data_IF_794853230051
#
_entry.id   IF_794853230051
#
_cell.length_a   1.000
_cell.length_b   1.000
_cell.length_c   1.000
_cell.angle_alpha   90.00
_cell.angle_beta   90.00
_cell.angle_gamma   90.00
#
_symmetry.space_group_name_H-M   'P 1'
#
loop_
_entity.id
_entity.type
_entity.pdbx_description
1 polymer ?
#
# COMPACT_ATOMS: atom_id res chain seq x y z
N UNK A 1 31.13 -19.28 34.06
CA UNK A 1 31.92 -17.91 33.49
C UNK A 1 32.38 -18.20 31.86
N UNK A 2 31.60 -18.20 30.66
CA UNK A 2 31.70 -17.64 29.96
C UNK A 2 30.46 -17.55 28.59
N UNK A 3 29.64 -16.37 28.96
CA UNK A 3 28.77 -16.73 27.91
C UNK A 3 29.32 -16.01 26.43
N UNK A 4 29.07 -17.09 26.05
CA UNK A 4 28.74 -16.77 24.25
C UNK A 4 27.73 -16.47 24.04
N UNK A 5 27.76 -14.93 24.26
CA UNK A 5 26.98 -13.75 23.38
C UNK A 5 27.80 -13.35 21.88
N UNK A 6 27.12 -14.67 20.86
CA UNK A 6 27.41 -14.41 19.56
C UNK A 6 26.87 -13.43 19.11
N UNK A 7 27.28 -12.26 19.16
CA UNK A 7 27.14 -10.31 18.48
C UNK A 7 26.70 -11.19 16.88
N UNK A 8 25.30 -11.91 16.27
CA UNK A 8 25.40 -11.89 14.77
C UNK A 8 25.92 -10.55 14.32
N UNK A 9 25.92 -10.32 13.72
CA UNK A 9 26.15 -9.12 12.38
C UNK A 9 24.96 -9.12 11.85
N UNK A 10 24.41 -7.45 11.22
CA UNK A 10 23.50 -7.57 11.28
C UNK A 10 22.88 -8.20 10.45
N UNK A 11 21.23 -8.71 10.02
CA UNK A 11 20.89 -9.44 9.18
C UNK A 11 21.00 -9.26 7.64
N UNK A 12 20.89 -9.99 6.80
CA UNK A 12 21.13 -8.99 5.69
C UNK A 12 19.86 -8.60 5.13
N UNK A 13 18.91 -8.89 5.32
CA UNK A 13 17.29 -7.45 5.58
C UNK A 13 17.78 -6.36 5.71
N UNK A 14 18.35 -6.29 7.30
CA UNK A 14 18.06 -4.96 7.74
C UNK A 14 19.26 -3.97 7.22
N UNK A 15 20.67 -5.10 6.37
CA UNK A 15 21.10 -3.70 5.77
C UNK A 15 20.12 -2.95 4.60
N UNK A 16 19.96 -4.57 3.65
CA UNK A 16 18.75 -3.46 2.31
C UNK A 16 17.50 -3.01 3.05
N UNK A 17 16.97 -2.92 4.16
CA UNK A 17 16.18 -1.59 4.75
C UNK A 17 16.73 -0.51 4.86
N UNK A 18 17.57 -0.36 5.72
CA UNK A 18 18.49 0.74 5.72
C UNK A 18 18.87 1.65 4.58
N UNK A 19 19.62 0.92 3.62
CA UNK A 19 19.80 1.78 2.47
C UNK A 19 18.44 1.95 2.21
N UNK A 20 17.35 1.57 1.64
CA UNK A 20 16.19 1.81 1.48
C UNK A 20 15.80 2.86 2.36
N UNK A 21 15.86 2.46 3.50
CA UNK A 21 15.58 3.96 4.22
C UNK A 21 16.26 5.53 3.85
N UNK A 22 17.49 5.23 3.44
CA UNK A 22 17.87 6.08 3.21
C UNK A 22 17.98 6.98 2.32
N UNK A 23 17.28 6.18 0.64
CA UNK A 23 16.97 6.22 -0.38
C UNK A 23 15.30 7.23 -0.51
N UNK A 24 14.71 6.80 0.76
CA UNK A 24 13.52 7.54 0.97
C UNK A 24 13.73 8.86 1.49
N UNK A 25 14.54 8.88 2.25
CA UNK A 25 14.90 10.62 3.31
C UNK A 25 15.55 11.22 2.23
N UNK A 26 16.96 10.88 1.44
CA UNK A 26 17.55 11.65 0.41
C UNK A 26 16.22 12.20 -0.54
N UNK A 27 15.41 11.32 -1.61
CA UNK A 27 14.33 11.72 -2.06
C UNK A 27 13.56 12.42 -1.27
N UNK A 28 12.87 12.37 -0.31
CA UNK A 28 12.03 13.15 0.43
C UNK A 28 12.52 14.68 0.63
N UNK A 29 14.16 14.37 0.89
CA UNK A 29 14.54 16.06 1.05
C UNK A 29 15.17 16.35 -0.71
N UNK A 30 15.52 15.85 -1.52
CA UNK A 30 15.29 16.52 -2.64
C UNK A 30 14.31 16.55 -3.58
N UNK A 31 12.90 16.49 -3.02
CA UNK A 31 11.74 16.40 -4.20
C UNK A 31 12.19 17.83 -5.09
N UNK A 32 13.52 17.42 -5.91
CA UNK A 32 13.18 18.21 -7.28
C UNK A 32 12.68 17.11 -8.39
N UNK A 33 11.01 17.16 -7.67
CA UNK A 33 10.54 16.21 -9.48
C UNK A 33 11.04 17.38 -10.20
N UNK A 34 11.39 17.13 -11.11
CA UNK A 34 11.36 17.72 -12.73
C UNK A 34 10.11 18.46 -12.96
N UNK A 35 9.37 19.04 -12.79
CA UNK A 35 8.08 19.85 -13.35
C UNK A 35 8.27 19.93 -14.93
N UNK A 36 8.02 18.43 -15.82
CA UNK A 36 7.48 18.15 -17.45
C UNK A 36 6.10 18.95 -17.36
N UNK A 37 5.61 19.86 -17.94
CA UNK A 37 4.12 20.09 -18.01
C UNK A 37 3.50 18.60 -18.49
N UNK A 38 2.87 18.33 -17.45
CA UNK A 38 2.04 16.97 -16.89
C UNK A 38 0.43 17.68 -18.72
N UNK A 39 1.08 16.48 -19.67
CA UNK A 39 0.08 16.70 -20.68
C UNK A 39 -0.62 14.99 -19.85
N UNK A 40 -1.95 15.31 -19.30
CA UNK A 40 -2.64 14.21 -18.74
C UNK A 40 -3.67 14.03 -19.88
N UNK A 41 -2.91 12.71 -20.52
CA UNK A 41 -3.58 11.79 -21.05
C UNK A 41 -5.17 11.70 -21.09
N UNK A 42 -6.04 12.53 -20.88
CA UNK A 42 -7.45 12.46 -20.18
C UNK A 42 -8.64 10.85 -21.26
N UNK A 43 -8.25 10.34 -20.82
CA UNK A 43 -9.69 9.06 -21.54
C UNK A 43 -10.42 9.28 -20.19
N UNK A 44 -10.94 10.10 -20.35
CA UNK A 44 -12.38 10.62 -20.14
C UNK A 44 -13.62 10.07 -20.73
N UNK A 45 -14.07 8.83 -20.36
CA UNK A 45 -15.31 8.23 -20.92
C UNK A 45 -16.43 9.02 -20.07
N UNK A 46 -17.37 9.57 -20.93
CA UNK A 46 -19.07 9.77 -20.36
C UNK A 46 -19.16 8.67 -19.30
N UNK A 47 -19.93 9.30 -18.22
CA UNK A 47 -20.45 8.45 -17.68
C UNK A 47 -22.17 7.79 -18.35
N UNK A 48 -21.85 6.99 -18.63
CA UNK A 48 -23.21 5.83 -19.37
C UNK A 48 -24.17 5.76 -17.99
N UNK A 49 -25.39 6.34 -18.49
CA UNK A 49 -26.01 5.82 -17.49
C UNK A 49 -26.35 4.18 -17.43
N UNK A 50 -26.08 3.42 -18.47
CA UNK A 50 -26.40 1.99 -18.68
C UNK A 50 -25.25 1.60 -18.56
N UNK A 51 -24.10 2.15 -17.81
CA UNK A 51 -22.64 1.43 -17.83
C UNK A 51 -23.09 -0.17 -16.90
N UNK A 52 -23.56 -0.38 -16.05
CA UNK A 52 -23.74 -1.29 -15.63
C UNK A 52 -24.19 -2.88 -16.45
N UNK A 53 -25.11 -2.17 -17.63
CA UNK A 53 -25.62 -2.93 -19.21
C UNK A 53 -24.51 -2.73 -19.57
N UNK A 54 -23.86 -1.97 -20.14
CA UNK A 54 -22.84 -1.74 -20.97
C UNK A 54 -21.17 -3.00 -20.90
N UNK A 55 -21.09 -2.80 -19.25
CA UNK A 55 -19.98 -3.95 -18.40
C UNK A 55 -20.98 -5.45 -18.80
N UNK A 56 -21.71 -5.82 -18.51
CA UNK A 56 -22.16 -6.70 -19.11
C UNK A 56 -22.20 -7.46 -20.36
N UNK A 57 -22.69 -6.30 -21.41
CA UNK A 57 -22.57 -6.50 -22.46
C UNK A 57 -20.29 -6.90 -22.71
N UNK A 58 -19.68 -5.75 -22.46
CA UNK A 58 -19.02 -5.82 -22.58
C UNK A 58 -17.91 -7.04 -21.93
N UNK A 59 -18.70 -7.64 -20.70
CA UNK A 59 -18.48 -8.91 -20.40
C UNK A 59 -18.48 -10.24 -20.94
N UNK A 60 -19.79 -9.91 -22.08
CA UNK A 60 -20.05 -11.25 -22.98
C UNK A 60 -19.20 -11.49 -24.18
N UNK A 61 -18.58 -10.31 -24.49
CA UNK A 61 -17.38 -10.09 -25.69
C UNK A 61 -16.04 -10.20 -25.37
N UNK A 62 -15.71 -10.86 -23.84
CA UNK A 62 -14.36 -10.82 -23.57
C UNK A 62 -14.25 -12.95 -23.35
N UNK A 63 -13.42 -13.27 -23.93
CA UNK A 63 -13.40 -14.61 -24.31
C UNK A 63 -12.48 -15.36 -23.20
N UNK A 64 -12.79 -14.59 -21.87
CA UNK A 64 -12.25 -15.41 -20.70
C UNK A 64 -13.41 -15.02 -19.74
N UNK A 65 -14.28 -16.15 -19.69
CA UNK A 65 -15.33 -16.77 -18.99
C UNK A 65 -14.85 -16.73 -17.44
N UNK A 66 -13.60 -17.19 -17.10
CA UNK A 66 -13.30 -16.72 -15.43
C UNK A 66 -13.19 -15.69 -14.97
N UNK A 67 -12.89 -14.94 -15.79
CA UNK A 67 -12.63 -13.55 -14.56
C UNK A 67 -13.85 -12.51 -14.14
N UNK A 68 -14.83 -13.37 -15.19
CA UNK A 68 -16.61 -12.90 -14.86
C UNK A 68 -17.12 -13.36 -13.62
N UNK A 69 -16.72 -14.77 -13.18
CA UNK A 69 -17.32 -15.35 -12.28
C UNK A 69 -16.64 -14.61 -11.35
N UNK A 70 -15.58 -14.79 -10.72
CA UNK A 70 -14.36 -13.57 -10.15
C UNK A 70 -14.79 -12.02 -9.71
N UNK A 71 -15.82 -11.59 -10.69
CA UNK A 71 -16.32 -10.50 -10.12
C UNK A 71 -17.57 -10.75 -9.79
N UNK A 72 -17.98 -11.58 -9.10
CA UNK A 72 -19.44 -11.40 -8.30
C UNK A 72 -19.25 -12.41 -7.20
N UNK A 73 -17.97 -12.70 -7.25
CA UNK A 73 -18.09 -14.02 -5.66
C UNK A 73 -17.69 -12.68 -4.55
N UNK A 74 -18.85 -12.68 -3.30
CA UNK A 74 -18.87 -11.73 -2.24
C UNK A 74 -17.67 -12.22 -1.29
N UNK A 75 -17.31 -10.93 -1.20
CA UNK A 75 -15.79 -11.20 0.16
C UNK A 75 -14.69 -11.84 -0.78
N UNK A 76 -13.73 -11.94 0.11
CA UNK A 76 -12.21 -12.21 -0.63
C UNK A 76 -12.33 -13.85 -0.82
N UNK A 77 -11.43 -13.94 -1.57
CA UNK A 77 -11.53 -15.45 -1.98
C UNK A 77 -9.93 -15.69 -2.05
N UNK A 78 -9.72 -16.35 -1.82
CA UNK A 78 -7.93 -17.14 -1.20
C UNK A 78 -7.31 -18.00 -2.58
N UNK A 79 -8.72 -18.59 -3.61
CA UNK A 79 -8.19 -18.80 -5.24
C UNK A 79 -7.61 -17.80 -5.79
N UNK A 80 -8.28 -16.62 -5.83
CA UNK A 80 -8.26 -15.64 -6.54
C UNK A 80 -7.17 -14.76 -5.84
N UNK A 81 -6.68 -15.08 -4.68
CA UNK A 81 -5.72 -13.94 -4.01
C UNK A 81 -4.39 -14.92 -4.80
N UNK A 82 -4.23 -16.29 -4.45
CA UNK A 82 -3.13 -17.18 -5.06
C UNK A 82 -3.17 -16.98 -6.32
N UNK A 83 -3.86 -17.20 -7.24
CA UNK A 83 -3.70 -17.18 -8.87
C UNK A 83 -3.62 -15.64 -9.41
N UNK A 84 -3.88 -14.61 -8.54
CA UNK A 84 -3.24 -13.57 -8.75
C UNK A 84 -1.56 -13.48 -8.09
N UNK A 85 -1.42 -13.50 -7.12
CA UNK A 85 0.20 -13.85 -6.70
C UNK A 85 0.98 -14.28 -7.88
N UNK A 86 0.56 -15.69 -8.10
CA UNK A 86 1.21 -16.54 -9.02
C UNK A 86 1.14 -16.25 -10.54
N UNK A 87 0.68 -15.21 -10.76
CA UNK A 87 0.06 -14.52 -12.39
C UNK A 87 1.31 -13.39 -12.41
N UNK A 88 1.40 -12.64 -11.44
CA UNK A 88 2.11 -11.24 -11.41
C UNK A 88 3.46 -10.88 -10.76
N UNK A 89 3.40 -12.09 -9.48
CA UNK A 89 4.25 -11.34 -8.50
C UNK A 89 4.70 -12.62 -7.87
N UNK A 90 5.49 -13.54 -8.60
CA UNK A 90 6.70 -14.64 -8.65
C UNK A 90 7.64 -14.51 -9.66
N UNK A 91 7.88 -12.83 -10.45
CA UNK A 91 9.13 -12.78 -10.98
C UNK A 91 9.29 -11.39 -10.55
N UNK A 92 10.76 -10.85 -10.85
CA UNK A 92 11.15 -9.90 -10.30
C UNK A 92 10.73 -8.36 -11.25
N UNK A 93 10.13 -7.36 -11.17
CA UNK A 93 9.58 -5.81 -10.91
C UNK A 93 10.42 -5.19 -11.64
N UNK A 94 11.98 -5.06 -11.65
CA UNK A 94 12.61 -4.28 -11.63
C UNK A 94 13.42 -3.03 -12.79
N UNK A 95 13.20 -4.62 -14.03
CA UNK A 95 13.37 -3.40 -15.08
C UNK A 95 12.22 -2.71 -15.25
N UNK A 96 12.54 -1.60 -16.40
CA UNK A 96 11.32 -0.71 -16.97
C UNK A 96 10.35 -1.50 -18.22
N UNK A 97 11.29 -2.45 -18.90
CA UNK A 97 9.92 -3.64 -19.52
C UNK A 97 9.21 -4.16 -18.09
N UNK A 98 9.80 -4.89 -17.27
CA UNK A 98 9.41 -5.59 -16.56
C UNK A 98 7.89 -4.91 -15.49
N UNK A 99 8.59 -3.77 -15.17
CA UNK A 99 7.35 -2.79 -14.72
C UNK A 99 6.67 -2.47 -15.73
N UNK A 100 6.70 -2.33 -16.54
CA UNK A 100 5.71 -1.77 -17.77
C UNK A 100 4.41 -2.66 -17.96
N UNK A 101 5.46 -4.00 -17.93
CA UNK A 101 4.14 -5.29 -18.55
C UNK A 101 3.84 -5.70 -16.73
N UNK A 102 3.76 -5.25 -15.96
CA UNK A 102 3.06 -4.98 -14.42
C UNK A 102 2.23 -3.92 -14.44
N UNK A 103 2.63 -3.11 -14.64
CA UNK A 103 1.98 -2.03 -14.53
C UNK A 103 0.80 -2.01 -15.57
N UNK A 104 0.80 -2.50 -17.12
CA UNK A 104 -0.25 -2.85 -17.81
C UNK A 104 -1.55 -4.05 -17.43
N UNK A 105 -0.91 -4.98 -16.79
CA UNK A 105 -1.76 -5.84 -15.89
C UNK A 105 -2.50 -5.43 -14.93
N UNK A 106 -2.02 -4.39 -13.83
CA UNK A 106 -2.77 -4.14 -13.05
C UNK A 106 -3.77 -3.08 -13.41
N UNK A 107 -3.25 -2.38 -14.36
CA UNK A 107 -4.48 -1.21 -15.57
C UNK A 107 -5.32 -2.27 -15.86
N UNK A 108 -5.16 -3.19 -16.48
CA UNK A 108 -6.23 -4.30 -17.07
C UNK A 108 -7.26 -4.49 -16.09
N UNK A 109 -6.69 -4.84 -15.02
CA UNK A 109 -7.70 -5.72 -13.63
C UNK A 109 -8.51 -4.60 -13.17
N UNK A 110 -7.80 -3.32 -13.05
CA UNK A 110 -8.35 -2.39 -11.87
C UNK A 110 -9.65 -1.58 -12.70
N UNK A 111 -9.21 -1.92 -14.30
CA UNK A 111 -10.29 -1.37 -15.20
C UNK A 111 -11.46 -1.98 -15.29
N UNK A 112 -11.67 -3.18 -14.25
CA UNK A 112 -13.00 -4.31 -14.29
C UNK A 112 -13.54 -3.63 -13.49
N UNK A 113 -13.23 -3.13 -12.58
CA UNK A 113 -13.56 -3.08 -10.81
C UNK A 113 -13.82 -1.19 -10.78
N UNK A 114 -13.16 -0.39 -11.69
CA UNK A 114 -13.24 1.15 -11.36
C UNK A 114 -13.79 1.64 -12.90
N UNK A 115 -14.34 2.67 -12.31
CA UNK A 115 -15.02 3.93 -13.81
C UNK A 115 -14.47 4.58 -14.36
N UNK A 116 -12.64 4.94 -13.64
CA UNK A 116 -11.69 6.05 -13.51
C UNK A 116 -10.57 5.16 -14.17
N UNK A 117 -9.98 4.96 -14.79
CA UNK A 117 -8.63 4.07 -14.92
C UNK A 117 -7.47 4.82 -15.70
N UNK A 118 -6.32 5.11 -14.51
CA UNK A 118 -5.39 6.16 -15.75
C UNK A 118 -4.32 5.44 -15.31
N UNK A 119 -3.03 6.15 -16.16
CA UNK A 119 -1.61 5.92 -15.79
C UNK A 119 -0.93 6.90 -15.62
N UNK A 120 -0.58 7.67 -14.36
CA UNK A 120 0.07 8.40 -14.14
C UNK A 120 1.34 8.48 -14.84
N UNK A 121 2.16 8.98 -15.82
CA UNK A 121 3.53 9.09 -16.36
C UNK A 121 4.62 10.13 -15.36
N UNK A 122 5.70 9.84 -15.06
CA UNK A 122 6.35 10.60 -14.28
C UNK A 122 8.27 10.40 -14.18
N UNK A 123 8.69 12.06 -14.55
CA UNK A 123 9.93 11.56 -14.71
C UNK A 123 10.21 12.63 -13.04
N UNK A 124 11.52 11.46 -12.34
CA UNK A 124 12.11 11.27 -11.26
C UNK A 124 13.31 11.47 -10.98
N UNK A 125 13.63 12.26 -10.51
CA UNK A 125 15.65 12.27 -10.38
C UNK A 125 15.54 11.10 -8.88
N UNK A 126 16.34 9.85 -9.29
CA UNK A 126 16.87 8.73 -8.40
C UNK A 126 18.03 9.02 -7.84
N UNK A 127 18.17 7.99 -6.97
CA UNK A 127 19.42 8.14 -5.45
C UNK A 127 20.64 8.78 -6.29
N UNK A 128 21.13 8.30 -7.67
CA UNK A 128 22.32 8.76 -8.11
C UNK A 128 22.39 9.56 -9.07
N UNK A 129 21.44 10.82 -8.59
CA UNK A 129 21.41 12.14 -9.30
C UNK A 129 20.74 11.96 -10.92
N UNK A 130 20.66 10.26 -11.36
CA UNK A 130 19.70 10.72 -12.52
C UNK A 130 18.27 10.91 -13.24
N UNK A 131 18.06 11.49 -13.95
CA UNK A 131 16.33 10.41 -14.32
C UNK A 131 16.25 9.75 -14.80
N UNK A 132 14.74 8.85 -13.97
CA UNK A 132 14.14 7.75 -14.08
C UNK A 132 13.07 8.28 -14.45
N UNK A 133 12.47 7.10 -15.20
CA UNK A 133 10.67 7.05 -15.76
C UNK A 133 10.15 5.88 -14.99
N UNK A 134 8.71 6.71 -14.06
CA UNK A 134 8.01 5.62 -13.48
C UNK A 134 6.61 6.47 -14.17
N UNK A 135 6.02 4.60 -13.84
CA UNK A 135 4.12 5.27 -14.43
C UNK A 135 3.84 4.92 -13.01
N UNK A 136 2.80 4.97 -12.41
CA UNK A 136 1.65 4.58 -11.67
C UNK A 136 0.29 4.46 -12.23
N UNK A 137 0.11 3.51 -11.39
CA UNK A 137 -1.54 3.04 -12.12
C UNK A 137 -3.14 3.18 -11.41
N UNK A 138 -3.43 4.51 -11.40
CA UNK A 138 -4.45 4.88 -10.77
C UNK A 138 -6.49 4.10 -11.14
N UNK A 139 -6.75 4.24 -10.06
CA UNK A 139 -8.15 3.63 -10.24
C UNK A 139 -9.33 4.26 -9.84
N UNK A 140 -9.99 4.52 -10.14
CA UNK A 140 -11.29 5.54 -9.31
C UNK A 140 -12.71 4.92 -9.04
N UNK A 141 -13.45 4.58 -7.98
CA UNK A 141 -14.45 4.66 -8.05
C UNK A 141 -15.21 5.99 -7.41
N UNK A 142 -15.63 6.20 -7.85
CA UNK A 142 -16.59 7.79 -7.91
C UNK A 142 -17.77 8.01 -6.59
N UNK A 143 -17.37 8.67 -5.91
CA UNK A 143 -18.82 8.85 -5.12
C UNK A 143 -19.70 9.70 -5.48
N UNK A 144 -20.87 9.80 -5.24
CA UNK A 144 -21.92 10.52 -6.19
C UNK A 144 -21.81 12.14 -6.09
N UNK A 145 -21.06 12.30 -5.31
CA UNK A 145 -20.66 14.14 -5.06
C UNK A 145 -19.39 14.42 -5.77
N UNK A 146 -18.67 13.52 -6.57
CA UNK A 146 -17.19 13.57 -7.04
C UNK A 146 -17.53 14.72 -8.15
N UNK A 147 -16.16 15.71 -8.10
CA UNK A 147 -16.18 16.82 -8.74
C UNK A 147 -16.36 17.86 -8.09
N UNK A 148 -17.35 17.95 -6.80
CA UNK A 148 -18.48 18.63 -6.38
C UNK A 148 -17.79 19.04 -4.94
N UNK A 149 -17.63 20.05 -4.47
CA UNK A 149 -16.93 20.32 -3.36
C UNK A 149 -17.77 19.77 -1.95
N UNK A 150 -16.60 19.14 -1.52
CA UNK A 150 -17.17 18.21 -0.22
C UNK A 150 -16.88 16.85 -0.55
N UNK A 151 -16.99 16.54 -1.36
CA UNK A 151 -16.82 15.15 -2.05
C UNK A 151 -15.60 14.65 -1.63
N UNK A 152 -15.80 13.74 -0.35
CA UNK A 152 -14.32 12.53 0.64
C UNK A 152 -13.88 12.04 -0.87
N UNK A 153 -12.11 11.98 -0.16
CA UNK A 153 -11.67 11.35 -1.66
C UNK A 153 -10.44 10.36 -0.03
N UNK A 154 -10.48 9.23 -0.70
CA UNK A 154 -10.04 7.78 0.14
C UNK A 154 -9.46 7.37 -0.62
N UNK A 155 -8.08 6.84 0.03
CA UNK A 155 -6.66 6.58 -1.11
C UNK A 155 -6.52 5.00 -0.54
N UNK A 156 -6.73 4.10 -1.28
CA UNK A 156 -5.83 2.69 -1.17
C UNK A 156 -4.56 2.85 -1.69
N UNK A 157 -3.36 2.59 -1.16
CA UNK A 157 -1.94 2.53 -2.37
C UNK A 157 -1.36 0.84 -1.68
N UNK A 158 0.07 0.65 -2.44
CA UNK A 158 0.87 -0.11 -2.51
C UNK A 158 1.80 -0.44 -3.71
N UNK A 159 2.95 -0.18 -3.37
CA UNK A 159 4.26 -0.61 -4.55
C UNK A 159 3.60 -1.76 -5.44
N UNK A 160 4.27 -1.54 -6.03
CA UNK A 160 4.02 -3.02 -7.28
C UNK A 160 5.55 -3.18 -8.17
N UNK A 161 6.57 -2.13 -7.66
CA UNK A 161 8.18 -2.96 -8.31
C UNK A 161 8.86 -3.99 -7.20
N UNK A 162 10.21 -4.30 -8.03
CA UNK A 162 11.11 -5.11 -6.84
C UNK A 162 12.64 -4.12 -6.69
N UNK A 163 13.24 -4.47 -5.66
CA UNK A 163 14.47 -4.69 -5.88
C UNK A 163 15.04 -5.57 -7.49
N UNK A 164 16.08 -5.53 -8.13
CA UNK A 164 16.80 -6.83 -9.20
C UNK A 164 16.14 -8.26 -8.94
N UNK A 165 16.79 -8.68 -7.58
CA UNK A 165 16.94 -9.79 -7.19
C UNK A 165 15.69 -10.50 -6.83
N UNK A 166 14.93 -9.77 -6.06
CA UNK A 166 13.57 -10.35 -5.45
C UNK A 166 12.70 -10.52 -6.54
N UNK A 167 11.75 -11.81 -6.35
CA UNK A 167 10.63 -11.87 -7.38
C UNK A 167 9.26 -10.91 -6.00
N UNK A 168 9.89 -10.91 -5.11
CA UNK A 168 8.86 -9.74 -4.02
C UNK A 168 6.74 -10.69 -3.99
N UNK A 169 7.23 -11.40 -3.80
CA UNK A 169 5.36 -12.10 -3.21
C UNK A 169 5.04 -11.54 -2.48
N UNK A 170 5.95 -11.35 -1.59
CA UNK A 170 5.20 -10.48 0.03
C UNK A 170 5.66 -8.76 -0.33
N UNK A 171 6.77 -8.73 -0.79
CA UNK A 171 7.29 -6.62 -0.58
C UNK A 171 7.22 -6.36 -2.52
N UNK A 172 6.15 -6.35 -2.71
CA UNK A 172 4.46 -5.89 -2.18
C UNK A 172 3.67 -6.26 -3.26
N UNK A 173 3.83 -7.49 -3.48
CA UNK A 173 2.96 -8.48 -4.34
C UNK A 173 1.48 -8.56 -3.38
N UNK A 174 1.60 -8.81 -2.03
CA UNK A 174 0.99 -9.02 -0.91
C UNK A 174 -0.10 -7.85 -1.03
N UNK A 175 0.73 -6.47 -1.05
CA UNK A 175 0.00 -5.54 -0.57
C UNK A 175 -0.97 -4.78 -2.64
N UNK A 176 -0.06 -5.05 -3.56
CA UNK A 176 -1.23 -5.08 -4.66
C UNK A 176 -2.51 -5.80 -4.72
N UNK A 177 -2.20 -7.25 -4.81
CA UNK A 177 -2.90 -7.96 -3.96
C UNK A 177 -4.25 -7.34 -3.14
N UNK A 178 -4.12 -6.86 -2.25
CA UNK A 178 -5.29 -6.69 -0.97
C UNK A 178 -5.92 -5.09 -2.13
N UNK A 179 -4.88 -4.60 -2.95
CA UNK A 179 -5.81 -3.39 -3.36
C UNK A 179 -6.30 -3.99 -4.69
N UNK A 180 -5.80 -4.70 -5.50
CA UNK A 180 -6.97 -5.14 -6.28
C UNK A 180 -8.12 -5.52 -6.01
N UNK A 181 -7.79 -6.47 -4.78
CA UNK A 181 -9.10 -7.40 -4.41
C UNK A 181 -10.24 -6.52 -3.57
N UNK A 182 -9.51 -5.40 -2.70
CA UNK A 182 -10.63 -4.21 -2.37
C UNK A 182 -11.40 -4.19 -3.22
N UNK A 183 -10.97 -3.55 -4.68
CA UNK A 183 -11.33 -2.72 -5.46
C UNK A 183 -12.68 -4.11 -6.54
N UNK A 184 -12.23 -4.97 -6.78
CA UNK A 184 -13.03 -5.96 -6.73
C UNK A 184 -14.65 -6.48 -5.82
N UNK A 185 -14.20 -6.46 -4.20
CA UNK A 185 -15.13 -6.37 -3.25
C UNK A 185 -15.62 -4.68 -3.42
N UNK A 186 -15.39 -3.72 -3.68
CA UNK A 186 -16.31 -2.74 -3.54
C UNK A 186 -16.54 -2.41 -4.53
N UNK A 187 -16.57 -2.94 -5.77
CA UNK A 187 -17.00 -2.41 -7.33
C UNK A 187 -18.49 -2.96 -7.45
N UNK A 188 -19.32 -3.73 -6.71
CA UNK A 188 -20.47 -3.71 -7.25
C UNK A 188 -21.59 -3.07 -6.35
N UNK A 189 -20.62 -1.96 -4.90
CA UNK A 189 -21.51 -1.45 -4.34
C UNK A 189 -21.00 0.34 -4.74
N UNK A 190 -20.75 0.07 -6.23
CA UNK A 190 -20.37 1.50 -7.28
C UNK A 190 -21.73 2.00 -7.21
N UNK A 191 -21.57 3.46 -7.40
CA UNK A 191 -22.57 4.40 -7.26
C UNK A 191 -23.45 4.69 -5.80
N UNK A 192 -23.18 3.86 -4.94
CA UNK A 192 -23.59 3.68 -3.43
C UNK A 192 -23.08 5.01 -2.64
N UNK A 193 -21.56 4.49 -2.56
CA UNK A 193 -20.70 5.85 -2.09
C UNK A 193 -20.74 7.08 -1.95
N UNK A 194 -21.02 8.26 -0.91
CA UNK A 194 -20.95 9.71 -0.97
C UNK A 194 -19.83 10.37 -1.29
N UNK A 195 -18.63 9.27 -0.65
CA UNK A 195 -17.28 9.65 -0.81
C UNK A 195 -16.30 9.04 -2.20
N UNK A 196 -15.14 9.32 -3.06
CA UNK A 196 -14.89 8.77 -3.59
C UNK A 196 -13.67 8.12 -2.97
N UNK A 197 -13.38 6.19 -3.67
CA UNK A 197 -12.28 5.73 -3.31
C UNK A 197 -11.06 5.77 -4.46
N UNK A 198 -9.83 6.03 -4.46
CA UNK A 198 -9.13 6.22 -5.20
C UNK A 198 -8.30 4.80 -5.05
N UNK A 199 -7.82 4.14 -6.14
CA UNK A 199 -6.65 2.83 -5.96
C UNK A 199 -5.71 3.51 -6.52
N UNK A 200 -4.61 3.51 -5.91
CA UNK A 200 -3.14 3.63 -6.59
C UNK A 200 -2.29 2.49 -6.75
N UNK A 201 -1.77 2.05 -7.50
CA UNK A 201 -0.04 1.00 -8.01
C UNK A 201 0.66 2.34 -8.02
N UNK A 202 1.78 1.76 -6.91
CA UNK A 202 2.80 2.96 -7.21
C UNK A 202 4.23 1.93 -7.79
N UNK A 203 4.47 3.05 -9.08
CA UNK A 203 6.14 2.76 -9.44
C UNK A 203 7.27 3.55 -8.35
N UNK A 204 8.28 2.88 -8.89
CA UNK A 204 9.43 2.99 -8.19
C UNK A 204 9.39 3.60 -6.42
N UNK A 205 8.76 2.29 -5.98
CA UNK A 205 9.03 2.06 -4.15
C UNK A 205 10.18 1.93 -3.63
N UNK A 206 10.99 0.96 -4.21
CA UNK A 206 12.18 0.43 -4.29
C UNK A 206 13.33 1.73 -4.60
N UNK A 207 13.07 2.66 -5.12
CA UNK A 207 13.98 3.47 -5.70
C UNK A 207 13.91 4.82 -4.34
N UNK A 208 13.16 4.70 -3.37
CA UNK A 208 12.66 5.52 -2.74
C UNK A 208 11.54 6.38 -2.24
N UNK A 209 10.35 5.56 -2.91
CA UNK A 209 9.08 6.04 -2.94
C UNK A 209 8.90 7.06 -3.85
N UNK A 210 9.57 7.02 -5.11
CA UNK A 210 9.21 7.98 -6.15
C UNK A 210 7.99 7.84 -6.60
N UNK A 211 7.08 6.91 -7.03
CA UNK A 211 5.71 6.77 -7.28
C UNK A 211 5.04 7.84 -6.35
N UNK A 212 4.80 7.48 -5.17
CA UNK A 212 4.13 7.96 -3.85
C UNK A 212 4.72 9.54 -4.17
N UNK A 213 5.62 9.75 -3.97
CA UNK A 213 5.58 11.41 -4.33
C UNK A 213 5.42 11.87 -5.27
N UNK A 214 5.56 11.56 -6.46
CA UNK A 214 4.57 11.94 -7.86
C UNK A 214 3.55 11.81 -7.40
N UNK A 215 2.79 11.07 -7.41
CA UNK A 215 1.26 10.67 -7.24
C UNK A 215 0.82 12.17 -6.07
N UNK A 216 1.30 11.97 -4.60
CA UNK A 216 0.90 13.17 -4.21
C UNK A 216 1.44 14.40 -4.77
N UNK A 217 2.09 14.75 -5.26
CA UNK A 217 2.82 16.28 -5.60
C UNK A 217 1.96 16.49 -6.93
N UNK A 218 1.70 15.69 -7.98
CA UNK A 218 1.47 15.79 -9.40
C UNK A 218 -0.36 15.51 -9.96
N UNK A 219 -0.71 14.42 -8.79
CA UNK A 219 -2.27 13.57 -8.89
C UNK A 219 -3.28 14.29 -8.05
N UNK A 220 -2.82 14.14 -6.66
CA UNK A 220 -3.81 13.80 -5.52
C UNK A 220 -3.81 15.44 -4.99
N UNK A 221 -2.43 16.26 -5.21
CA UNK A 221 -2.71 17.81 -4.28
C UNK A 221 -3.33 18.59 -5.58
N UNK A 222 -2.94 18.59 -6.76
CA UNK A 222 -3.16 19.59 -7.91
C UNK A 222 -4.69 19.32 -8.17
N UNK A 223 -4.62 18.18 -8.60
CA UNK A 223 -5.59 17.71 -9.64
C UNK A 223 -7.38 16.90 -8.56
N UNK A 224 -7.15 16.77 -7.41
CA UNK A 224 -8.10 15.87 -6.78
C UNK A 224 -8.45 16.41 -6.09
N UNK A 225 -7.61 17.61 -4.66
CA UNK A 225 -7.97 18.16 -3.82
C UNK A 225 -7.94 19.73 -4.18
N UNK A 226 -7.20 20.40 -5.44
CA UNK A 226 -7.05 21.62 -5.68
C UNK A 226 -7.91 21.98 -6.58
N UNK A 227 -7.50 21.44 -7.72
CA UNK A 227 -8.88 21.48 -9.16
C UNK A 227 -9.95 21.04 -8.60
N UNK A 228 -10.04 20.03 -7.76
CA UNK A 228 -11.67 19.29 -8.00
C UNK A 228 -12.05 19.54 -6.71
N UNK A 229 -11.33 20.36 -5.75
CA UNK A 229 -12.30 20.53 -4.76
C UNK A 229 -12.54 19.76 -3.65
N UNK A 230 -11.88 18.05 -4.01
CA UNK A 230 -11.94 17.10 -3.27
C UNK A 230 -11.60 17.49 -1.18
N UNK A 231 -11.98 16.72 -0.47
CA UNK A 231 -11.99 17.09 0.92
C UNK A 231 -11.31 15.23 0.82
N UNK A 232 -9.65 15.52 1.23
CA UNK A 232 -9.16 14.44 1.62
C UNK A 232 -9.30 13.45 3.38
N UNK A 233 -9.91 12.32 2.74
CA UNK A 233 -10.35 11.95 3.85
C UNK A 233 -8.87 11.14 4.87
N UNK A 234 -8.48 10.35 3.71
CA UNK A 234 -7.22 10.07 4.24
C UNK A 234 -6.56 9.04 2.97
N UNK A 235 -5.67 7.93 3.44
CA UNK A 235 -5.06 7.10 2.75
C UNK A 235 -4.80 5.55 3.72
N UNK A 236 -5.14 4.67 3.18
CA UNK A 236 -4.18 3.51 3.68
C UNK A 236 -3.29 3.20 2.79
N UNK A 237 -1.97 3.08 3.28
CA UNK A 237 -0.85 2.04 2.47
C UNK A 237 -0.19 0.71 2.63
N UNK A 238 -0.20 -0.18 1.83
CA UNK A 238 -0.36 -1.49 2.31
C UNK A 238 1.26 -1.88 1.46
N UNK A 239 2.09 -2.12 2.61
CA UNK A 239 3.28 -2.96 2.62
C UNK A 239 3.83 -3.74 3.25
N UNK A 240 3.72 -5.11 2.40
CA UNK A 240 4.13 -6.25 3.11
C UNK A 240 3.14 -6.90 3.82
N UNK A 241 1.76 -7.25 3.65
CA UNK A 241 0.40 -7.32 4.48
C UNK A 241 -0.04 -8.84 4.66
N UNK A 242 1.33 -10.10 4.13
CA UNK A 242 0.33 -11.62 3.93
C UNK A 242 1.67 -12.73 4.87
N UNK A 243 2.88 -11.81 5.48
CA UNK A 243 3.64 -12.90 6.30
C UNK A 243 3.20 -13.22 7.82
N UNK A 244 2.47 -14.46 7.53
CA UNK A 244 1.63 -14.78 9.24
C UNK A 244 2.98 -15.61 9.79
N UNK A 245 3.39 -15.26 10.97
CA UNK A 245 4.30 -16.29 11.59
C UNK A 245 3.65 -16.80 13.35
N UNK A 246 3.39 -17.52 13.66
CA UNK A 246 2.93 -17.92 15.23
C UNK A 246 3.89 -18.19 16.01
N UNK A 247 5.26 -18.55 15.28
CA UNK A 247 6.55 -19.36 16.24
C UNK A 247 6.60 -18.26 17.48
N UNK A 248 7.56 -18.43 18.16
CA UNK A 248 7.89 -17.88 19.47
C UNK A 248 9.52 -17.48 18.82
N UNK A 249 9.22 -15.74 19.02
CA UNK A 249 10.74 -15.29 18.72
C UNK A 249 10.69 -15.33 17.11
N UNK A 250 9.41 -15.07 16.27
CA UNK A 250 9.44 -14.64 14.69
C UNK A 250 9.43 -13.75 14.52
N UNK A 251 8.92 -12.83 15.47
CA UNK A 251 9.08 -11.16 15.15
C UNK A 251 9.85 -10.68 15.89
N UNK A 252 10.73 -9.45 15.23
CA UNK A 252 11.81 -8.79 15.87
C UNK A 252 11.32 -7.24 15.90
N UNK A 253 11.97 -6.30 17.10
CA UNK A 253 11.39 -5.09 17.00
C UNK A 253 12.60 -4.45 17.05
N UNK A 254 12.86 -3.07 15.71
CA UNK A 254 14.37 -2.23 15.78
C UNK A 254 14.06 -1.76 17.15
N UNK A 255 15.60 -1.77 17.69
CA UNK A 255 15.95 -0.70 18.73
C UNK A 255 14.97 0.45 18.96
N UNK A 256 14.89 1.28 17.80
CA UNK A 256 14.45 2.58 18.04
C UNK A 256 13.19 2.51 17.96
N UNK A 257 12.16 1.76 17.43
CA UNK A 257 10.96 1.68 17.10
C UNK A 257 10.60 1.08 18.88
N UNK A 258 11.28 0.09 19.32
CA UNK A 258 11.03 -0.57 20.65
C UNK A 258 10.68 0.13 21.64
N UNK A 259 11.79 1.18 21.50
CA UNK A 259 11.89 2.82 22.22
C UNK A 259 10.90 3.85 22.31
N UNK A 260 10.43 3.97 21.28
CA UNK A 260 9.37 5.01 20.77
C UNK A 260 7.73 4.19 20.87
N UNK A 261 8.06 3.16 21.17
CA UNK A 261 6.26 2.49 21.19
C UNK A 261 6.34 1.46 22.54
N UNK A 262 7.08 1.39 23.95
CA UNK A 262 7.27 0.60 24.89
C UNK A 262 6.19 -0.10 25.09
N UNK A 263 5.04 0.35 25.27
CA UNK A 263 3.76 -0.49 25.31
C UNK A 263 3.70 -1.63 24.22
N UNK A 264 3.57 -1.24 22.83
CA UNK A 264 3.40 -2.37 21.75
C UNK A 264 4.93 -3.41 22.08
N UNK A 265 5.92 -3.06 22.40
CA UNK A 265 6.66 -3.98 22.62
C UNK A 265 7.38 -4.79 23.95
N UNK A 266 6.23 -3.90 24.92
CA UNK A 266 5.42 -5.26 26.45
C UNK A 266 4.66 -6.24 25.96
N UNK A 267 3.86 -5.62 24.79
CA UNK A 267 2.46 -6.27 24.77
C UNK A 267 3.30 -7.82 24.03
N UNK A 268 4.14 -7.41 22.70
CA UNK A 268 4.71 -8.88 21.76
C UNK A 268 5.58 -9.55 23.11
N UNK A 269 6.42 -8.92 23.82
CA UNK A 269 7.13 -9.79 24.68
C UNK A 269 6.33 -10.70 25.58
N UNK A 270 5.26 -10.19 26.09
CA UNK A 270 4.13 -11.26 26.61
C UNK A 270 3.82 -12.52 26.03
N UNK A 271 3.33 -11.80 24.23
CA UNK A 271 3.48 -12.57 23.25
C UNK A 271 4.20 -14.02 23.11
N UNK A 272 5.59 -13.59 23.84
CA UNK A 272 6.56 -14.50 23.03
C UNK A 272 6.88 -13.97 21.54
N UNK A 273 7.22 -12.83 21.36
CA UNK A 273 7.63 -11.95 20.25
C UNK A 273 7.08 -12.75 19.06
N UNK A 274 6.16 -13.57 18.97
CA UNK A 274 5.53 -13.74 17.98
C UNK A 274 4.65 -12.95 16.78
N UNK A 275 5.08 -13.20 15.17
CA UNK A 275 4.54 -12.27 14.22
C UNK A 275 3.04 -12.83 13.94
N UNK A 276 2.19 -12.94 14.79
CA UNK A 276 0.34 -13.34 14.75
C UNK A 276 -0.08 -12.23 14.50
N UNK A 277 0.28 -11.14 14.17
CA UNK A 277 -0.29 -9.79 14.19
C UNK A 277 0.05 -8.93 12.88
N UNK A 278 -1.06 -7.86 12.24
CA UNK A 278 -1.08 -7.13 11.31
C UNK A 278 -0.59 -5.58 11.99
N UNK A 279 0.20 -4.64 11.79
CA UNK A 279 0.15 -3.64 12.21
C UNK A 279 0.04 -2.83 11.73
N UNK A 280 -0.98 -1.51 12.04
CA UNK A 280 -1.09 -0.50 11.62
C UNK A 280 -0.29 1.05 12.23
N UNK A 281 0.75 1.75 11.65
CA UNK A 281 0.97 2.90 11.91
C UNK A 281 0.70 3.79 11.49
N UNK A 282 0.36 4.55 12.80
CA UNK A 282 -0.90 5.80 12.68
C UNK A 282 -0.28 7.08 13.48
N UNK A 283 -0.05 8.23 13.12
CA UNK A 283 -0.47 9.05 14.10
C UNK A 283 -1.15 9.48 15.04
N UNK A 284 -1.34 8.87 16.34
CA UNK A 284 -2.66 8.33 17.05
C UNK A 284 -3.99 9.31 17.09
N UNK A 285 -3.38 10.91 16.86
CA UNK A 285 -4.09 11.59 17.26
C UNK A 285 -4.39 12.38 15.83
N UNK A 286 -3.78 12.18 15.03
CA UNK A 286 -3.40 12.88 13.18
C UNK A 286 -4.76 11.76 12.35
N UNK A 287 -4.55 10.39 12.36
CA UNK A 287 -4.92 9.39 11.55
C UNK A 287 -5.62 8.73 12.29
N UNK A 288 -6.42 9.18 13.34
CA UNK A 288 -7.59 8.16 14.14
C UNK A 288 -8.79 7.78 13.50
N UNK A 289 -9.33 8.31 12.20
CA UNK A 289 -10.46 8.38 11.48
C UNK A 289 -10.13 6.87 10.94
N UNK A 290 -8.67 6.89 10.46
CA UNK A 290 -8.08 5.64 9.82
C UNK A 290 -8.07 4.79 10.23
N UNK A 291 -7.25 4.46 11.59
CA UNK A 291 -6.86 3.62 12.66
C UNK A 291 -7.93 3.09 13.27
N UNK A 292 -9.10 3.65 13.92
CA UNK A 292 -10.21 3.31 14.36
C UNK A 292 -10.98 2.63 13.51
N UNK A 293 -11.31 2.98 12.77
CA UNK A 293 -12.23 1.96 11.41
C UNK A 293 -11.88 1.25 10.90
N UNK A 294 -10.63 1.19 10.71
CA UNK A 294 -10.04 -0.22 10.80
C UNK A 294 -9.68 -1.02 11.53
N UNK A 295 -9.63 -0.93 12.83
CA UNK A 295 -9.54 -1.70 14.32
C UNK A 295 -10.89 -2.15 14.44
N UNK A 296 -11.81 -1.53 14.14
CA UNK A 296 -13.00 -1.76 14.43
C UNK A 296 -13.67 -3.00 13.12
N UNK A 297 -13.24 -2.88 12.07
CA UNK A 297 -13.68 -3.61 10.61
C UNK A 297 -12.96 -5.02 11.37
N UNK A 298 -11.71 -4.88 11.53
CA UNK A 298 -10.86 -6.11 12.13
C UNK A 298 -11.35 -6.98 12.67
N UNK A 299 -12.18 -6.34 14.44
CA UNK A 299 -13.00 -6.97 15.22
C UNK A 299 -13.73 -7.89 15.22
N UNK A 300 -14.40 -7.29 13.59
CA UNK A 300 -15.97 -8.03 13.09
C UNK A 300 -15.54 -8.80 12.31
N UNK A 301 -14.68 -9.49 11.38
CA UNK A 301 -14.43 -10.12 10.61
C UNK A 301 -14.30 -11.77 11.54
N UNK A 302 -14.62 -13.07 11.12
CA UNK A 302 -14.18 -13.97 12.04
C UNK A 302 -13.06 -14.85 12.64
N UNK A 303 -12.43 -14.42 11.69
CA UNK A 303 -10.93 -14.43 12.12
C UNK A 303 -10.29 -13.74 12.81
N UNK A 304 -11.22 -13.05 13.43
CA UNK A 304 -10.17 -11.89 14.52
C UNK A 304 -10.03 -12.89 15.54
N UNK A 305 -10.12 -13.90 16.31
CA UNK A 305 -9.68 -14.33 17.32
C UNK A 305 -8.19 -15.06 17.29
N UNK A 306 -7.93 -15.44 15.84
CA UNK A 306 -6.65 -15.94 15.62
C UNK A 306 -5.57 -14.88 14.90
N UNK A 307 -5.96 -14.15 14.44
CA UNK A 307 -5.07 -12.61 13.89
C UNK A 307 -5.03 -11.22 15.09
N UNK A 308 -4.04 -10.97 15.59
CA UNK A 308 -3.87 -10.24 16.42
C UNK A 308 -3.64 -8.56 15.52
N UNK A 309 -4.23 -7.60 15.97
CA UNK A 309 -4.19 -6.30 15.31
C UNK A 309 -3.47 -5.62 16.23
N UNK A 310 -1.99 -5.02 15.80
CA UNK A 310 -1.24 -4.06 17.14
C UNK A 310 -1.07 -2.34 16.45
N UNK A 311 -1.61 -1.49 17.00
CA UNK A 311 -1.02 0.11 16.37
C UNK A 311 0.16 0.44 17.52
N UNK A 312 0.77 0.94 16.16
CA UNK A 312 2.20 1.72 16.21
C UNK A 312 1.87 2.88 16.11
N UNK A 313 1.85 3.99 16.92
CA UNK A 313 1.99 5.43 17.52
C UNK A 313 2.95 5.95 17.33
N UNK A 314 3.44 6.38 16.21
CA UNK A 314 5.33 6.72 15.88
C UNK A 314 5.27 8.55 16.75
N UNK A 315 5.75 8.90 17.30
CA UNK A 315 6.09 10.26 17.91
C UNK A 315 6.34 11.34 16.74
N UNK A 316 5.50 11.47 15.59
CA UNK A 316 5.50 12.25 14.35
C UNK A 316 4.58 12.77 14.54
N UNK A 317 5.11 14.30 14.58
CA UNK A 317 4.37 15.92 14.70
C UNK A 317 3.74 16.17 13.75
N UNK A 318 1.94 16.58 13.62
CA UNK A 318 1.03 17.02 12.47
C UNK A 318 2.03 17.99 11.40
N UNK A 319 2.82 18.64 11.68
CA UNK A 319 3.58 19.69 10.66
C UNK A 319 5.22 19.11 11.24
N UNK A 320 5.46 18.34 9.77
CA UNK A 320 6.76 18.02 9.82
C UNK A 320 7.30 19.19 9.72
N UNK A 321 7.88 20.13 10.32
CA UNK A 321 9.04 21.19 10.18
C UNK A 321 10.13 20.29 9.81
N UNK A 322 10.38 19.99 8.24
CA UNK A 322 11.48 19.13 7.73
C UNK A 322 11.64 17.99 9.05
N UNK A 323 11.53 16.74 9.11
CA UNK A 323 12.03 15.62 9.33
C UNK A 323 13.50 15.19 9.18
N UNK A 324 14.23 15.66 9.89
CA UNK A 324 15.51 16.06 9.83
C UNK A 324 16.20 14.68 10.89
N UNK A 325 15.35 14.34 11.82
CA UNK A 325 15.86 13.51 13.04
C UNK A 325 15.69 12.29 12.60
N UNK A 326 16.98 11.92 12.55
CA UNK A 326 17.41 9.93 12.48
C UNK A 326 16.27 9.37 13.19
N UNK A 327 16.02 9.88 14.44
CA UNK A 327 15.02 9.51 15.30
C UNK A 327 13.51 8.70 14.58
N UNK A 328 13.17 9.15 13.41
CA UNK A 328 11.76 8.69 12.55
C UNK A 328 12.19 8.27 11.44
N UNK A 329 13.13 7.81 11.03
CA UNK A 329 13.75 7.09 10.27
C UNK A 329 12.90 6.14 9.78
N UNK A 330 12.85 4.95 10.77
CA UNK A 330 11.98 3.46 10.41
C UNK A 330 10.96 4.06 10.67
N UNK A 331 10.08 4.96 10.87
CA UNK A 331 9.16 5.01 10.83
C UNK A 331 8.06 5.78 9.32
N UNK A 332 9.02 5.47 8.75
CA UNK A 332 8.68 6.57 7.21
C UNK A 332 9.35 5.99 5.89
N UNK A 333 9.21 4.38 6.26
CA UNK A 333 9.65 3.38 5.45
C UNK A 333 8.76 2.50 4.54
N UNK A 334 8.09 3.47 4.03
CA UNK A 334 7.23 2.90 2.71
C UNK A 334 6.41 4.18 2.32
N UNK A 335 5.56 4.37 1.66
CA UNK A 335 4.55 5.34 0.48
C UNK A 335 3.93 6.04 1.14
N UNK A 336 3.49 6.01 2.18
CA UNK A 336 2.95 6.69 3.58
C UNK A 336 3.60 7.99 3.75
N UNK A 337 4.76 7.29 3.78
CA UNK A 337 5.68 8.53 4.04
C UNK A 337 5.52 9.59 2.97
N UNK A 338 4.89 9.75 1.40
CA UNK A 338 4.74 10.70 0.56
C UNK A 338 3.87 11.68 1.48
N UNK A 339 2.83 10.79 1.79
CA UNK A 339 1.37 12.01 2.52
C UNK A 339 1.88 12.63 3.95
N UNK A 340 2.73 12.09 4.64
CA UNK A 340 3.08 13.02 6.04
C UNK A 340 4.35 13.64 5.71
N UNK A 341 4.78 13.76 4.59
CA UNK A 341 5.67 14.56 4.17
C UNK A 341 6.30 14.83 2.30
N UNK A 342 5.27 16.20 2.00
CA UNK A 342 5.27 16.45 1.11
C UNK A 342 5.73 17.46 0.45
N UNK A 343 5.93 17.90 -0.36
CA UNK A 343 6.55 19.65 -0.37
C UNK A 343 5.69 20.78 -1.46
N UNK A 344 4.34 20.10 -1.88
CA UNK A 344 3.41 20.80 -2.66
C UNK A 344 2.95 22.22 -1.70
N UNK A 345 3.32 23.44 -2.18
CA UNK A 345 2.62 24.51 -1.83
C UNK A 345 1.30 24.61 -1.24
N UNK A 346 1.10 24.06 -1.91
CA UNK A 346 -0.71 24.63 -1.77
C UNK A 346 -1.51 23.81 -0.79
N UNK A 347 -0.38 22.91 -0.10
CA UNK A 347 -0.78 22.07 1.21
C UNK A 347 0.02 22.02 1.93
N UNK A 348 -0.11 22.65 3.11
CA UNK A 348 0.87 22.72 4.28
C UNK A 348 1.29 21.97 5.44
N UNK A 349 0.27 21.47 5.28
CA UNK A 349 -0.14 20.62 6.77
C UNK A 349 -0.10 18.90 5.63
N UNK A 350 0.41 18.13 6.57
CA UNK A 350 0.71 16.79 6.21
C UNK A 350 -0.53 16.16 6.05
N UNK A 351 -0.81 15.39 5.33
CA UNK A 351 -1.86 14.32 4.59
C UNK A 351 -2.21 12.98 5.44
N UNK A 352 -3.16 12.96 5.76
CA UNK A 352 -3.71 11.59 6.75
C UNK A 352 -3.58 10.41 6.17
N UNK A 353 -2.71 9.61 6.69
CA UNK A 353 -2.04 7.88 5.85
C UNK A 353 -1.95 7.00 6.85
N UNK A 354 -2.13 6.04 6.77
CA UNK A 354 -1.66 4.78 8.40
C UNK A 354 -0.70 3.92 7.10
N UNK A 355 -0.01 3.21 7.09
CA UNK A 355 1.15 2.07 6.77
C UNK A 355 0.21 1.00 7.08
N UNK A 356 -0.31 0.09 6.40
CA UNK A 356 -0.58 -1.38 7.16
C UNK A 356 0.02 -2.26 6.83
N UNK A 357 1.11 -2.72 7.41
CA UNK A 357 2.25 -3.86 7.30
C UNK A 357 2.16 -4.77 8.59
N UNK A 358 2.67 -6.15 8.07
CA UNK A 358 3.35 -7.23 8.66
C UNK A 358 4.62 -6.69 9.48
N UNK A 359 5.26 -5.73 8.97
CA UNK A 359 6.24 -5.44 9.79
C UNK A 359 7.41 -6.53 8.94
N UNK A 360 7.48 -6.80 7.87
CA UNK A 360 8.17 -7.68 6.53
C UNK A 360 9.62 -7.78 7.02
N UNK A 361 10.43 -7.23 6.93
CA UNK A 361 12.25 -7.45 7.34
C UNK A 361 12.44 -7.59 8.57
N UNK A 362 11.38 -7.55 9.70
CA UNK A 362 11.42 -7.74 11.26
C UNK A 362 10.61 -9.51 11.36
N UNK A 363 10.53 -10.15 10.50
CA UNK A 363 9.61 -11.19 10.71
C UNK A 363 9.61 -12.43 9.92
N UNK A 364 9.60 -13.46 10.79
CA UNK A 364 10.05 -14.95 10.18
C UNK A 364 11.24 -15.21 8.97
N UNK A 365 10.96 -15.66 8.05
CA UNK A 365 11.81 -15.72 6.70
C UNK A 365 12.18 -14.64 5.93
N UNK A 366 11.04 -13.54 6.15
CA UNK A 366 11.80 -11.87 5.31
C UNK A 366 12.94 -11.24 6.21
N UNK A 367 13.29 -11.68 7.20
CA UNK A 367 14.42 -11.28 8.38
C UNK A 367 15.84 -11.77 6.92
N UNK A 368 15.54 -12.54 6.65
CA UNK A 368 16.83 -13.02 5.29
C UNK A 368 16.25 -12.94 4.25
N UNK A 369 15.22 -13.04 3.99
CA UNK A 369 14.63 -13.19 2.67
C UNK A 369 14.12 -10.98 1.87
N UNK A 370 13.79 -10.55 2.69
CA UNK A 370 13.80 -9.17 2.60
C UNK A 370 14.38 -8.75 1.24
N UNK A 371 14.53 -8.43 0.03
CA UNK A 371 15.04 -7.98 -1.04
C UNK A 371 16.08 -9.23 -1.99
N UNK A 372 15.55 -10.18 -1.34
CA UNK A 372 16.75 -11.70 -1.81
C UNK A 372 15.40 -12.22 -2.26
N UNK A 373 15.80 -12.73 -3.04
CA UNK A 373 15.05 -14.39 -4.09
C UNK A 373 14.26 -15.09 -3.22
N UNK A 374 14.33 -15.32 -2.46
CA UNK A 374 13.64 -16.04 -1.21
C UNK A 374 12.26 -15.23 -0.94
N UNK A 375 12.04 -14.30 -1.22
CA UNK A 375 10.81 -13.84 -1.28
C UNK A 375 10.11 -14.13 -2.61
N UNK A 376 9.66 -15.10 -2.99
CA UNK A 376 9.19 -16.11 -3.89
C UNK A 376 7.92 -16.64 -3.60
N UNK A 377 7.82 -17.20 -4.71
CA UNK A 377 6.50 -18.43 -4.56
C UNK A 377 5.75 -19.38 -3.24
N UNK A 378 6.99 -19.62 -2.32
CA UNK A 378 6.63 -20.18 -0.96
C UNK A 378 5.97 -19.23 -0.07
N UNK A 379 6.15 -18.32 -0.11
CA UNK A 379 5.27 -17.48 0.79
C UNK A 379 3.39 -17.64 0.04
N UNK A 380 3.26 -18.08 -0.52
CA UNK A 380 2.59 -18.11 -1.22
C UNK A 380 1.61 -19.74 -0.25
N UNK A 381 1.47 -19.83 0.82
CA UNK A 381 1.01 -20.72 1.99
C UNK A 381 -0.76 -20.54 1.95
N UNK A 382 -1.68 -21.60 2.23
CA UNK A 382 -2.71 -21.59 3.20
C UNK A 382 -3.05 -20.36 4.56
N UNK A 383 -1.96 -20.78 5.22
CA UNK A 383 -1.77 -19.88 6.22
C UNK A 383 -1.94 -18.08 6.04
N UNK A 384 -0.51 -17.78 4.81
CA UNK A 384 -0.68 -16.69 4.68
C UNK A 384 -1.93 -16.08 4.10
N UNK A 385 -2.18 -16.85 2.86
CA UNK A 385 -3.47 -16.50 2.37
C UNK A 385 -4.80 -16.31 3.09
N UNK A 386 -5.05 -17.25 4.17
CA UNK A 386 -6.09 -16.67 5.01
C UNK A 386 -5.86 -15.43 5.95
N UNK A 387 -4.67 -14.73 6.18
CA UNK A 387 -4.23 -13.97 7.16
C UNK A 387 -4.27 -12.64 5.94
N UNK A 388 -4.45 -12.89 4.33
CA UNK A 388 -4.12 -11.56 3.61
C UNK A 388 -5.59 -11.88 3.25
N UNK A 389 -6.55 -12.72 3.57
CA UNK A 389 -8.09 -12.82 3.37
C UNK A 389 -8.67 -11.76 4.36
N UNK A 390 -8.34 -12.17 5.45
CA UNK A 390 -8.29 -11.49 6.69
C UNK A 390 -8.17 -9.77 6.79
N UNK A 391 -7.01 -9.81 6.02
CA UNK A 391 -6.23 -7.79 6.03
C UNK A 391 -7.22 -7.26 4.95
N UNK A 392 -7.47 -7.86 3.89
CA UNK A 392 -7.99 -7.07 2.80
C UNK A 392 -9.76 -7.08 3.01
N UNK A 393 -10.86 -8.34 3.62
CA UNK A 393 -12.05 -7.95 4.30
C UNK A 393 -12.00 -6.81 5.05
N UNK A 394 -11.33 -6.53 6.44
CA UNK A 394 -10.98 -5.49 7.10
C UNK A 394 -10.85 -4.38 6.35
N UNK A 395 -10.12 -3.84 5.34
CA UNK A 395 -9.48 -3.06 4.62
C UNK A 395 -10.80 -2.43 3.59
N UNK A 396 -11.66 -3.75 3.15
CA UNK A 396 -12.51 -3.08 2.34
C UNK A 396 -14.17 -2.50 3.28
N UNK A 397 -14.00 -3.28 4.05
CA UNK A 397 -14.96 -3.12 5.46
C UNK A 397 -14.91 -2.01 6.05
N UNK A 398 -13.34 -1.20 6.00
CA UNK A 398 -13.01 0.10 6.49
C UNK A 398 -13.26 1.46 5.82
N UNK A 399 -12.83 1.05 4.36
CA UNK A 399 -12.95 1.75 3.23
C UNK A 399 -14.59 2.04 2.86
N UNK A 400 -15.44 1.06 2.71
CA UNK A 400 -16.48 1.08 2.68
C UNK A 400 -17.55 1.60 3.80
N UNK A 401 -17.38 1.68 4.99
CA UNK A 401 -17.44 2.58 5.93
C UNK A 401 -17.30 4.33 5.88
N UNK A 402 -15.94 4.26 5.67
CA UNK A 402 -15.52 5.35 5.31
C UNK A 402 -16.20 6.38 3.97
N UNK A 403 -17.11 5.35 2.76
CA UNK A 403 -17.14 5.86 1.82
C UNK A 403 -18.99 5.98 1.94
N UNK A 404 -19.43 5.46 2.50
CA UNK A 404 -20.96 6.01 2.69
C UNK A 404 -21.18 7.01 3.70
#
# INVERSE_FOLDING_TARGET
MKDNSSMSGPDVGEKHLEAHIENIWTNILNQDLLFPDCNVSHYLRPVDPNYFESVLNKVQNVTHTNHLYDMFVGGTNVVILRKTLEELFVEPRFTAESRKKTADAIFERLSLYTLETQKQKFVATGSNGRPVEGTNVIGVIPGRNRGQAGNGLIVIGAHYDTVQSSPGVDDNGSGVVALLETARILSPKMGRFNNTIIFVAFDLGEKGILGSLAFVNQFLIPHEIVRKRGKFIGAYIADMVMNFDANVGSQVMPLEISMAVTNVSALLQLNGLRGDFLSIWARRTIDWELWYNFQRSWAQEEASTEHRLTIIDPPIPRVPLFISNWRYRNFMRSDHAAFWNHKNPAFKDSLKAVLITDMGPWRGNLRACYHEFCDDRRQITLENLDFLRHVIDSLASAVATLAE
#
